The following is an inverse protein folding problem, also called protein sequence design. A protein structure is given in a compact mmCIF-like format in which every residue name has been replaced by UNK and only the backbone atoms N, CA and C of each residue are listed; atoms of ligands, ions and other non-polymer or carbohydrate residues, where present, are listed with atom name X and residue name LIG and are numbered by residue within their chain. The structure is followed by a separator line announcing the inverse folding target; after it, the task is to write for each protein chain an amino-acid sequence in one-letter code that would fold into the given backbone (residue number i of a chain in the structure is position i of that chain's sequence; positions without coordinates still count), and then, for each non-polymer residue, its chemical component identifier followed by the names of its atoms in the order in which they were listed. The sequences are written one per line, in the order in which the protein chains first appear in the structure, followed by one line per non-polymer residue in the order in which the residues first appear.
data_IF_523324134583
#
_entry.id   IF_523324134583
#
_cell.length_a   1.000
_cell.length_b   1.000
_cell.length_c   1.000
_cell.angle_alpha   90.00
_cell.angle_beta   90.00
_cell.angle_gamma   90.00
#
_symmetry.space_group_name_H-M   'P 1'
#
loop_
_entity.id
_entity.type
_entity.pdbx_description
1 polymer ?
#
# COMPACT_ATOMS: atom_id res chain seq x y z
N UNK A 1 40.95 56.41 -7.29
CA UNK A 1 42.28 55.98 -7.21
C UNK A 1 42.89 54.06 -7.46
N UNK A 2 44.05 54.06 -8.09
CA UNK A 2 44.55 53.11 -9.25
C UNK A 2 45.10 51.90 -8.48
N UNK A 3 44.60 51.09 -9.07
CA UNK A 3 45.36 49.54 -8.91
C UNK A 3 46.64 49.21 -9.37
N UNK A 4 47.67 48.78 -8.19
CA UNK A 4 48.64 48.91 -8.65
C UNK A 4 49.35 47.46 -8.97
N UNK A 5 50.04 47.73 -10.24
CA UNK A 5 50.28 46.38 -10.78
C UNK A 5 51.66 45.40 -10.59
N UNK A 6 50.91 44.39 -11.11
CA UNK A 6 51.92 42.70 -10.49
C UNK A 6 53.30 42.78 -11.26
N UNK A 7 54.12 42.58 -10.01
CA UNK A 7 55.51 42.05 -10.15
C UNK A 7 55.56 40.57 -10.61
N UNK A 8 56.40 40.09 -11.62
CA UNK A 8 56.75 38.71 -12.41
C UNK A 8 57.80 38.77 -11.23
N UNK A 9 57.83 37.24 -10.40
CA UNK A 9 58.86 36.90 -10.28
C UNK A 9 59.30 35.77 -10.68
N UNK A 10 60.54 35.89 -11.20
CA UNK A 10 61.07 34.81 -12.65
C UNK A 10 61.87 33.61 -11.49
N UNK A 11 60.96 32.42 -11.04
CA UNK A 11 61.71 31.22 -10.39
C UNK A 11 62.40 30.57 -11.10
N UNK A 12 63.70 30.21 -11.11
CA UNK A 12 64.61 29.03 -11.93
C UNK A 12 63.56 27.87 -11.52
N UNK A 13 64.12 26.94 -12.70
CA UNK A 13 63.24 25.24 -12.39
C UNK A 13 65.05 24.65 -12.00
N UNK A 14 64.70 24.20 -10.64
CA UNK A 14 65.86 23.13 -9.90
C UNK A 14 64.93 21.53 -10.58
N UNK A 15 65.43 21.02 -11.58
CA UNK A 15 65.29 19.76 -11.98
C UNK A 15 65.82 18.49 -10.61
N UNK A 16 64.67 17.90 -10.11
CA UNK A 16 65.18 17.18 -9.12
C UNK A 16 64.22 15.75 -9.88
N UNK A 17 65.15 15.15 -10.12
CA UNK A 17 64.59 13.99 -10.62
C UNK A 17 64.39 12.71 -9.55
N UNK A 18 63.34 12.97 -9.51
CA UNK A 18 62.72 11.81 -8.60
C UNK A 18 62.04 10.39 -9.43
N UNK A 19 62.74 9.00 -9.03
CA UNK A 19 62.44 8.09 -9.45
C UNK A 19 60.83 7.63 -8.59
N UNK A 20 59.88 7.62 -9.91
CA UNK A 20 58.53 7.32 -9.39
C UNK A 20 58.62 5.75 -9.82
N UNK A 21 57.99 5.00 -8.13
CA UNK A 21 57.76 4.11 -7.97
C UNK A 21 56.11 3.71 -8.78
N UNK A 22 56.01 3.10 -10.01
CA UNK A 22 54.83 2.92 -10.09
C UNK A 22 54.57 1.24 -9.63
N UNK A 23 53.53 1.47 -8.13
CA UNK A 23 52.48 0.63 -7.96
C UNK A 23 51.31 0.30 -9.00
N UNK A 24 50.97 -0.74 -9.34
CA UNK A 24 49.84 -0.95 -9.96
C UNK A 24 48.49 -0.57 -8.83
N UNK A 25 47.71 0.51 -9.23
CA UNK A 25 46.33 0.38 -8.99
C UNK A 25 45.84 -1.01 -9.40
N UNK A 26 45.70 -1.75 -8.30
CA UNK A 26 44.61 -2.82 -8.99
C UNK A 26 43.23 -2.42 -8.82
N UNK A 27 42.45 -1.85 -9.96
CA UNK A 27 41.12 -1.14 -9.95
C UNK A 27 40.34 -2.52 -9.86
N UNK A 28 39.12 -2.20 -8.83
CA UNK A 28 38.30 -3.19 -8.04
C UNK A 28 37.42 -2.55 -9.30
N UNK A 29 37.16 -3.85 -9.85
CA UNK A 29 36.37 -4.23 -10.79
C UNK A 29 35.26 -3.72 -10.25
N UNK A 30 34.13 -2.88 -11.25
CA UNK A 30 32.68 -3.00 -10.17
C UNK A 30 32.06 -3.82 -9.88
N UNK A 31 31.66 -3.99 -8.98
CA UNK A 31 31.11 -5.50 -8.61
C UNK A 31 29.94 -5.82 -9.40
N UNK A 32 29.77 -6.12 -10.31
CA UNK A 32 28.44 -6.74 -10.99
C UNK A 32 27.18 -6.99 -10.33
N UNK A 33 26.58 -5.93 -10.26
CA UNK A 33 25.24 -6.51 -9.25
C UNK A 33 24.55 -7.50 -9.73
N UNK A 34 24.37 -8.62 -9.22
CA UNK A 34 23.98 -9.99 -9.57
C UNK A 34 22.60 -9.76 -10.34
N UNK A 35 22.39 -9.83 -11.22
CA UNK A 35 20.65 -9.28 -12.01
C UNK A 35 19.91 -10.52 -11.09
N UNK A 36 18.57 -10.30 -10.31
CA UNK A 36 17.90 -10.78 -9.65
C UNK A 36 17.17 -11.63 -10.83
N UNK A 37 17.27 -12.89 -10.97
CA UNK A 37 16.94 -14.02 -11.21
C UNK A 37 15.58 -13.84 -11.08
N UNK A 38 14.57 -14.13 -11.59
CA UNK A 38 12.79 -14.12 -11.40
C UNK A 38 12.76 -15.64 -12.17
N UNK A 39 11.84 -16.22 -11.47
CA UNK A 39 11.07 -17.94 -12.40
C UNK A 39 9.63 -17.74 -12.76
N UNK A 40 9.58 -18.23 -13.59
CA UNK A 40 8.00 -17.95 -14.10
C UNK A 40 6.87 -18.37 -12.83
N UNK A 41 5.74 -17.60 -12.82
CA UNK A 41 4.93 -17.62 -11.52
C UNK A 41 3.78 -17.05 -11.76
N UNK A 42 2.67 -17.34 -11.26
CA UNK A 42 1.43 -16.85 -11.38
C UNK A 42 0.77 -15.86 -10.22
N UNK A 43 0.25 -14.49 -10.44
CA UNK A 43 -0.16 -14.20 -9.28
C UNK A 43 -1.82 -13.46 -9.19
N UNK A 44 -2.40 -14.31 -8.50
CA UNK A 44 -3.96 -14.31 -8.20
C UNK A 44 -4.55 -12.95 -7.30
N UNK A 45 -5.51 -12.72 -7.35
CA UNK A 45 -6.13 -12.12 -6.16
C UNK A 45 -6.79 -12.47 -4.79
N UNK A 46 -6.94 -11.68 -4.04
CA UNK A 46 -7.53 -12.05 -2.61
C UNK A 46 -8.50 -13.63 -2.97
N UNK A 47 -9.36 -13.48 -3.84
CA UNK A 47 -10.46 -14.53 -3.99
C UNK A 47 -10.45 -15.55 -4.96
N UNK A 48 -8.76 -15.94 -5.26
CA UNK A 48 -8.25 -16.77 -6.42
C UNK A 48 -9.35 -16.70 -7.60
N UNK A 49 -9.73 -15.90 -7.74
CA UNK A 49 -10.83 -15.45 -9.31
C UNK A 49 -10.20 -15.17 -10.65
N UNK A 50 -9.49 -13.93 -10.29
CA UNK A 50 -8.40 -13.29 -11.54
C UNK A 50 -6.91 -13.99 -11.23
N UNK A 51 -6.24 -14.12 -12.09
CA UNK A 51 -4.79 -14.21 -12.35
C UNK A 51 -3.83 -14.23 -13.71
N UNK A 52 -2.53 -13.87 -13.18
CA UNK A 52 -1.64 -13.32 -14.47
C UNK A 52 -0.63 -14.03 -14.24
N UNK A 53 0.28 -14.38 -15.14
CA UNK A 53 1.45 -14.96 -15.64
C UNK A 53 2.21 -13.91 -15.07
N UNK A 54 3.54 -14.24 -14.18
CA UNK A 54 4.23 -13.51 -13.94
C UNK A 54 5.70 -13.85 -14.03
N UNK A 55 6.46 -12.90 -13.54
CA UNK A 55 8.09 -13.49 -13.16
C UNK A 55 8.25 -13.19 -11.59
N UNK A 56 8.45 -14.32 -10.80
CA UNK A 56 8.52 -13.84 -9.71
C UNK A 56 9.79 -14.42 -8.83
N UNK A 57 10.11 -13.43 -7.94
CA UNK A 57 11.64 -13.91 -6.87
C UNK A 57 11.87 -13.15 -5.64
N UNK A 58 12.92 -13.21 -4.94
CA UNK A 58 12.80 -12.59 -3.85
C UNK A 58 14.15 -11.67 -3.98
N UNK A 59 14.57 -10.41 -3.18
CA UNK A 59 15.45 -9.60 -3.22
C UNK A 59 15.70 -9.98 -1.52
N UNK A 60 17.00 -10.40 -1.23
CA UNK A 60 17.45 -10.59 0.11
C UNK A 60 17.89 -8.63 0.86
N UNK A 61 17.85 -8.88 1.89
CA UNK A 61 18.19 -7.10 2.04
C UNK A 61 18.03 -6.99 3.47
N UNK A 62 18.97 -6.45 4.32
CA UNK A 62 19.20 -6.15 6.00
C UNK A 62 17.92 -5.68 6.87
N UNK A 63 17.18 -6.25 7.33
CA UNK A 63 16.31 -5.97 8.01
C UNK A 63 16.76 -4.66 8.72
N UNK A 64 17.41 -4.37 9.68
CA UNK A 64 18.17 -3.04 10.28
C UNK A 64 19.30 -2.70 9.20
N UNK A 65 19.19 -2.01 8.68
CA UNK A 65 20.45 -1.44 7.66
C UNK A 65 21.89 -0.50 8.68
N UNK A 66 21.82 -0.57 9.46
CA UNK A 66 22.78 -0.28 10.48
C UNK A 66 23.39 -1.72 10.75
N UNK A 67 23.10 -2.91 10.32
CA UNK A 67 23.50 -4.12 10.69
C UNK A 67 23.53 -4.93 9.23
N UNK A 68 24.41 -4.53 8.59
CA UNK A 68 24.23 -5.14 6.99
C UNK A 68 24.26 -6.58 6.95
N UNK A 69 25.20 -7.09 7.61
CA UNK A 69 25.52 -8.94 7.93
C UNK A 69 24.70 -9.47 8.87
N UNK A 70 23.65 -8.50 9.38
CA UNK A 70 22.53 -8.92 10.47
C UNK A 70 21.05 -9.93 9.70
N UNK A 71 20.12 -9.68 10.45
CA UNK A 71 19.12 -10.23 10.15
C UNK A 71 18.27 -9.94 8.34
N UNK A 72 18.32 -10.84 7.72
CA UNK A 72 18.45 -10.64 6.66
C UNK A 72 16.86 -11.06 6.51
N UNK A 73 15.59 -10.14 5.62
CA UNK A 73 14.77 -10.14 4.97
C UNK A 73 14.54 -10.73 3.37
N UNK A 74 13.48 -11.32 3.21
CA UNK A 74 13.00 -11.06 1.70
C UNK A 74 12.32 -10.23 1.17
N UNK A 75 12.50 -9.53 0.30
CA UNK A 75 11.62 -8.77 -0.82
C UNK A 75 11.29 -9.24 -1.87
N UNK A 76 9.44 -9.94 -1.79
CA UNK A 76 9.21 -10.23 -2.22
C UNK A 76 8.55 -9.57 -3.78
N UNK A 77 9.00 -10.06 -4.82
CA UNK A 77 8.63 -9.35 -6.12
C UNK A 77 8.05 -10.00 -7.53
N UNK A 78 7.07 -9.13 -8.38
CA UNK A 78 6.80 -10.08 -9.13
C UNK A 78 7.08 -8.98 -10.52
N UNK A 79 7.47 -9.30 -11.83
CA UNK A 79 7.45 -8.68 -13.10
C UNK A 79 6.42 -9.41 -14.08
N UNK A 80 5.03 -8.59 -13.98
CA UNK A 80 4.13 -9.27 -15.52
C UNK A 80 4.49 -8.45 -16.52
N UNK A 81 5.43 -9.34 -17.48
CA UNK A 81 5.78 -8.54 -18.81
C UNK A 81 4.95 -8.04 -19.62
N UNK A 82 5.59 -6.80 -20.08
CA UNK A 82 4.78 -6.27 -20.91
C UNK A 82 3.96 -7.40 -22.33
N UNK A 83 3.38 -7.25 -23.18
CA UNK A 83 2.61 -7.79 -24.27
C UNK A 83 3.58 -7.48 -25.53
N UNK A 84 4.08 -6.38 -25.48
CA UNK A 84 5.10 -6.18 -26.68
C UNK A 84 6.31 -7.24 -27.05
N UNK A 85 6.60 -7.69 -27.81
CA UNK A 85 8.01 -8.27 -28.07
C UNK A 85 9.37 -7.79 -27.39
N UNK A 86 9.69 -6.40 -27.69
CA UNK A 86 10.11 -5.57 -26.73
C UNK A 86 9.45 -4.90 -25.91
N UNK A 87 9.67 -5.03 -24.47
CA UNK A 87 9.13 -3.65 -23.99
C UNK A 87 9.57 -2.65 -23.73
N UNK A 88 9.37 -1.06 -23.11
CA UNK A 88 9.84 -0.17 -23.46
C UNK A 88 10.77 -0.41 -21.91
N UNK A 89 11.67 0.36 -22.18
CA UNK A 89 12.74 0.26 -20.58
C UNK A 89 12.38 0.74 -19.67
N UNK A 90 11.26 1.31 -19.52
CA UNK A 90 10.84 1.78 -18.05
C UNK A 90 9.55 1.62 -17.83
N UNK A 91 9.71 0.85 -16.45
CA UNK A 91 8.38 -0.41 -16.03
C UNK A 91 7.53 0.50 -15.92
N UNK A 92 6.53 0.17 -15.40
CA UNK A 92 5.27 0.77 -14.39
C UNK A 92 5.15 -0.06 -12.71
N UNK A 93 6.23 0.81 -11.62
CA UNK A 93 6.16 0.10 -10.40
C UNK A 93 4.72 0.47 -9.99
N UNK A 94 3.80 -0.46 -9.47
CA UNK A 94 2.56 -0.55 -8.82
C UNK A 94 2.55 -0.55 -7.40
N UNK A 95 2.13 0.74 -6.66
CA UNK A 95 2.29 0.60 -4.84
C UNK A 95 1.05 0.74 -4.64
N UNK A 96 1.06 -0.32 -3.79
CA UNK A 96 -0.19 -0.50 -3.05
C UNK A 96 -0.20 0.14 -1.94
N UNK A 97 -1.99 0.11 -0.86
CA UNK A 97 -1.93 1.06 -0.45
C UNK A 97 -2.44 0.66 1.05
N UNK A 98 -3.57 0.79 1.97
CA UNK A 98 -3.40 0.33 3.29
C UNK A 98 -2.98 1.45 4.14
N UNK A 99 -1.61 1.17 4.79
CA UNK A 99 -0.55 0.61 4.36
C UNK A 99 -1.22 -1.20 5.05
N UNK A 100 -0.07 -1.84 4.81
CA UNK A 100 -0.24 -3.28 4.57
C UNK A 100 -0.84 -4.28 3.60
N UNK A 101 -1.27 -3.68 2.02
CA UNK A 101 -1.40 -4.55 0.99
C UNK A 101 -0.11 -5.08 0.59
N UNK A 102 -0.42 -5.98 0.28
CA UNK A 102 0.50 -6.38 -0.81
C UNK A 102 0.48 -6.30 -2.55
N UNK A 103 1.39 -5.52 -3.07
CA UNK A 103 0.87 -5.61 -4.19
C UNK A 103 0.70 -7.01 -5.26
N UNK A 104 1.49 -7.78 -5.14
CA UNK A 104 1.31 -8.91 -5.82
C UNK A 104 -0.28 -9.30 -5.07
N UNK A 105 -0.77 -9.29 -4.33
CA UNK A 105 -2.01 -10.07 -3.86
C UNK A 105 -2.75 -8.75 -4.65
N UNK A 106 -2.90 -7.60 -4.62
CA UNK A 106 -3.96 -6.90 -5.01
C UNK A 106 -3.87 -6.51 -6.26
N UNK A 107 -2.62 -6.27 -7.29
CA UNK A 107 -2.75 -6.40 -8.59
C UNK A 107 -3.89 -6.90 -9.08
N UNK A 108 -3.97 -8.36 -9.49
CA UNK A 108 -4.87 -9.11 -10.10
C UNK A 108 -5.85 -9.10 -10.20
N UNK A 109 -6.77 -8.10 -8.75
CA UNK A 109 -7.57 -7.65 -8.80
C UNK A 109 -8.27 -6.33 -9.54
N UNK A 110 -7.02 -5.88 -10.44
CA UNK A 110 -7.01 -4.36 -10.96
C UNK A 110 -6.70 -4.34 -12.26
N UNK A 111 -6.37 -5.65 -12.52
CA UNK A 111 -5.46 -5.99 -14.05
C UNK A 111 -6.33 -5.00 -15.41
N UNK A 112 -7.40 -4.99 -15.48
CA UNK A 112 -8.09 -4.11 -16.47
C UNK A 112 -7.86 -2.29 -16.62
N UNK A 113 -7.39 -1.99 -15.32
CA UNK A 113 -7.05 -0.55 -15.23
C UNK A 113 -5.84 -0.29 -16.02
N UNK A 114 -4.71 -1.45 -15.71
CA UNK A 114 -3.34 -1.07 -16.48
C UNK A 114 -3.24 -2.06 -17.64
N UNK A 115 -4.23 -2.10 -18.06
CA UNK A 115 -3.86 -3.19 -19.71
C UNK A 115 -3.69 -2.55 -20.64
N UNK A 116 -4.06 -0.95 -20.83
CA UNK A 116 -2.91 -0.12 -21.73
C UNK A 116 -1.61 0.14 -21.38
N UNK A 117 -1.57 0.18 -20.57
CA UNK A 117 0.00 0.18 -20.10
C UNK A 117 1.03 -0.98 -19.94
N UNK A 118 0.14 -2.78 -19.63
CA UNK A 118 0.80 -3.43 -20.07
C UNK A 118 1.35 -3.59 -21.58
N UNK A 119 0.14 -2.89 -22.21
CA UNK A 119 0.61 -3.71 -23.56
C UNK A 119 1.97 -2.77 -24.23
N UNK A 120 2.73 -2.14 -23.69
CA UNK A 120 4.18 -1.51 -24.14
C UNK A 120 4.99 -1.78 -23.16
N UNK A 121 4.59 -1.77 -21.38
CA UNK A 121 5.62 -1.98 -19.93
C UNK A 121 5.68 -2.89 -19.19
N UNK A 122 6.18 -3.62 -18.91
CA UNK A 122 6.19 -4.31 -17.87
C UNK A 122 6.36 -3.54 -16.23
N UNK A 123 4.99 -4.38 -16.03
CA UNK A 123 4.09 -4.11 -14.34
C UNK A 123 5.26 -4.35 -13.12
N UNK A 124 5.89 -3.98 -12.33
CA UNK A 124 6.89 -4.82 -11.02
C UNK A 124 5.60 -4.35 -9.87
N UNK A 125 5.67 -5.66 -8.95
CA UNK A 125 4.66 -5.45 -8.04
C UNK A 125 5.87 -5.53 -7.00
N UNK A 126 5.87 -4.91 -5.75
CA UNK A 126 7.09 -5.36 -4.61
C UNK A 126 6.08 -4.94 -3.49
N UNK A 127 6.08 -6.05 -2.71
CA UNK A 127 5.45 -6.38 -1.53
C UNK A 127 6.76 -5.49 -0.94
N UNK A 128 5.91 -4.66 -0.07
CA UNK A 128 6.50 -3.50 0.97
C UNK A 128 7.10 -4.63 2.11
N UNK A 129 8.38 -4.20 2.80
CA UNK A 129 8.66 -5.00 3.60
C UNK A 129 7.76 -4.56 5.33
N UNK A 130 7.42 -6.01 5.51
CA UNK A 130 6.35 -6.62 6.54
C UNK A 130 4.85 -6.70 5.88
N UNK A 131 4.64 -6.51 4.15
CA UNK A 131 3.58 -6.87 3.91
C UNK A 131 3.36 -7.93 3.01
N UNK A 132 2.70 -8.30 2.19
CA UNK A 132 2.39 -9.19 1.33
C UNK A 132 3.19 -10.25 1.48
N UNK A 133 4.16 -11.26 0.56
CA UNK A 133 4.90 -12.09 1.04
C UNK A 133 6.36 -11.70 1.72
N UNK A 134 6.78 -10.68 1.97
CA UNK A 134 7.93 -9.74 2.70
C UNK A 134 8.24 -9.61 3.48
N UNK A 135 8.75 -10.39 4.80
CA UNK A 135 8.40 -11.28 5.73
C UNK A 135 7.12 -9.38 6.49
N UNK A 136 6.01 -10.76 6.23
CA UNK A 136 4.85 -9.84 7.02
C UNK A 136 5.00 -10.19 8.40
N UNK A 137 4.45 -9.68 8.88
CA UNK A 137 3.67 -8.37 10.24
C UNK A 137 2.80 -8.87 10.78
N UNK A 138 2.43 -10.14 10.88
CA UNK A 138 1.22 -10.56 11.15
C UNK A 138 0.76 -10.51 12.86
N UNK A 139 -0.35 -9.93 12.98
CA UNK A 139 -1.06 -9.94 14.56
C UNK A 139 -2.10 -10.96 13.97
N UNK A 140 -2.36 -11.96 15.10
CA UNK A 140 -3.30 -12.53 15.76
C UNK A 140 -4.45 -11.46 16.51
N UNK A 141 -5.69 -11.61 15.90
CA UNK A 141 -6.56 -11.07 16.53
C UNK A 141 -8.15 -11.82 16.43
N UNK A 142 -8.73 -11.83 17.40
CA UNK A 142 -9.83 -12.54 17.29
C UNK A 142 -10.86 -12.04 16.47
N UNK A 143 -11.05 -13.09 15.27
CA UNK A 143 -11.48 -12.52 14.19
C UNK A 143 -13.25 -12.10 14.13
N UNK A 144 -14.13 -12.93 15.28
CA UNK A 144 -14.87 -12.10 15.90
C UNK A 144 -15.44 -10.21 16.18
N UNK A 145 -14.18 -11.11 17.10
CA UNK A 145 -13.91 -9.31 17.50
C UNK A 145 -13.77 -8.04 16.36
N UNK A 146 -12.75 -8.11 15.47
CA UNK A 146 -12.28 -7.24 14.36
C UNK A 146 -13.40 -7.65 13.72
N UNK A 147 -14.48 -8.33 12.93
CA UNK A 147 -15.40 -8.25 12.40
C UNK A 147 -16.31 -7.14 13.25
N UNK A 148 -16.85 -7.58 14.28
CA UNK A 148 -17.65 -6.52 15.11
C UNK A 148 -17.23 -5.32 15.38
N UNK A 149 -16.01 -4.62 15.33
CA UNK A 149 -15.93 -3.65 14.99
C UNK A 149 -15.68 -3.05 16.87
N UNK A 150 -15.65 -3.52 17.27
CA UNK A 150 -15.89 -3.24 18.73
C UNK A 150 -15.25 -3.30 19.95
N UNK A 151 -14.16 -3.48 19.75
CA UNK A 151 -12.66 -4.04 20.23
C UNK A 151 -12.36 -2.68 21.17
N UNK A 152 -12.60 -2.53 22.28
CA UNK A 152 -12.25 -1.65 23.46
C UNK A 152 -10.86 -1.06 23.71
N UNK A 153 -10.11 0.35 23.63
CA UNK A 153 -9.31 0.79 23.18
C UNK A 153 -8.09 0.04 24.69
N UNK A 154 -8.68 -0.12 25.53
CA UNK A 154 -7.39 -1.26 26.38
C UNK A 154 -7.56 -2.32 26.10
N UNK A 155 -7.94 -3.08 25.43
CA UNK A 155 -8.04 -4.54 25.13
C UNK A 155 -6.99 -4.52 23.84
N UNK A 156 -7.44 -3.83 22.61
CA UNK A 156 -6.39 -3.33 21.47
C UNK A 156 -4.87 -2.93 21.64
N UNK A 157 -4.64 -2.35 22.82
CA UNK A 157 -3.51 -2.14 23.26
C UNK A 157 -2.97 -3.39 24.42
N UNK A 158 -3.23 -4.27 25.08
CA UNK A 158 -2.64 -5.05 25.43
C UNK A 158 -2.78 -6.32 24.50
N UNK A 159 -3.72 -6.50 23.31
CA UNK A 159 -3.09 -7.05 22.01
C UNK A 159 -2.53 -6.16 21.21
N UNK A 160 -2.02 -5.86 21.18
CA UNK A 160 -1.10 -4.97 20.35
C UNK A 160 0.45 -5.58 20.43
N UNK A 161 0.61 -5.08 22.23
CA UNK A 161 1.55 -5.59 23.11
C UNK A 161 1.82 -6.87 22.99
N UNK A 162 0.82 -8.44 22.85
CA UNK A 162 1.35 -9.62 22.88
C UNK A 162 1.50 -9.89 21.67
N UNK A 163 1.01 -9.30 20.37
CA UNK A 163 1.48 -9.46 19.14
C UNK A 163 2.74 -8.91 18.82
N UNK A 164 3.27 -7.78 19.81
CA UNK A 164 4.73 -7.25 19.50
C UNK A 164 5.73 -8.32 19.57
N UNK A 165 5.74 -8.70 20.86
CA UNK A 165 6.25 -9.89 21.25
C UNK A 165 6.23 -11.06 20.88
N UNK A 166 5.72 -11.30 19.39
CA UNK A 166 6.11 -12.93 19.23
C UNK A 166 6.06 -12.07 17.34
N UNK A 167 6.24 -11.05 17.02
CA UNK A 167 6.56 -10.99 15.57
C UNK A 167 8.12 -10.96 14.91
N UNK A 168 8.19 -11.50 13.55
CA UNK A 168 9.62 -12.40 13.08
C UNK A 168 10.49 -11.14 12.82
N UNK A 169 9.87 -9.98 13.34
CA UNK A 169 10.95 -8.56 12.99
C UNK A 169 10.42 -7.68 13.76
N UNK A 170 11.53 -6.57 13.69
CA UNK A 170 11.12 -5.33 14.40
C UNK A 170 10.39 -4.21 13.79
N UNK A 171 9.35 -3.74 14.51
CA UNK A 171 8.41 -3.09 14.06
C UNK A 171 9.31 -1.70 13.40
N UNK A 172 10.15 -1.35 14.19
CA UNK A 172 11.01 -0.11 14.45
C UNK A 172 11.84 0.61 12.65
N UNK A 173 11.90 -1.10 12.19
CA UNK A 173 13.15 -1.15 10.43
C UNK A 173 11.63 -1.36 9.90
N UNK A 174 10.04 -1.39 10.01
CA UNK A 174 9.31 -1.37 8.31
C UNK A 174 8.70 -0.25 8.54
N UNK A 175 9.13 1.11 8.36
CA UNK A 175 9.08 2.37 7.90
C UNK A 175 9.07 2.44 6.38
N UNK A 176 8.15 3.61 5.95
CA UNK A 176 8.03 3.97 4.63
C UNK A 176 9.79 4.37 4.01
N UNK A 177 10.88 5.13 4.83
CA UNK A 177 12.14 5.57 4.32
C UNK A 177 12.54 4.18 4.25
N UNK A 178 12.78 2.73 4.37
CA UNK A 178 13.19 1.41 4.52
C UNK A 178 12.97 0.98 3.42
N UNK A 179 11.23 0.82 3.43
CA UNK A 179 10.50 0.61 2.20
C UNK A 179 11.09 0.77 0.58
N UNK A 180 11.42 2.23 0.88
CA UNK A 180 11.98 2.86 -0.47
C UNK A 180 12.92 2.65 -0.63
N UNK A 181 14.04 2.25 0.20
CA UNK A 181 15.43 2.01 0.05
C UNK A 181 15.15 0.53 -0.65
N UNK A 182 14.25 -0.34 -0.43
CA UNK A 182 14.20 -1.63 -0.70
C UNK A 182 13.89 -1.45 -2.29
N UNK A 183 12.59 -0.43 -2.52
CA UNK A 183 12.35 -0.36 -3.71
C UNK A 183 13.38 -0.02 -5.02
N UNK A 184 14.08 1.23 -4.18
CA UNK A 184 15.38 1.36 -5.09
C UNK A 184 16.44 0.43 -5.45
N UNK A 185 16.83 -0.67 -4.53
CA UNK A 185 17.39 -2.01 -4.68
C UNK A 185 16.91 -2.52 -5.73
N UNK A 186 15.52 -2.90 -5.37
CA UNK A 186 14.49 -4.12 -6.51
C UNK A 186 14.85 -3.17 -7.65
N UNK A 187 14.53 -1.94 -8.01
CA UNK A 187 14.86 -1.38 -9.37
C UNK A 187 16.60 -1.55 -10.24
N UNK A 188 17.17 -1.22 -9.13
CA UNK A 188 18.63 -1.58 -9.40
C UNK A 188 18.96 -3.21 -10.03
N UNK A 189 18.34 -3.86 -9.18
CA UNK A 189 18.16 -5.40 -9.35
C UNK A 189 18.37 -6.27 -10.55
N UNK A 190 17.02 -5.44 -11.36
CA UNK A 190 16.25 -5.60 -11.83
C UNK A 190 17.04 -5.05 -13.78
N UNK A 191 17.31 -3.95 -13.54
CA UNK A 191 18.46 -3.43 -14.23
C UNK A 191 17.55 -1.91 -15.13
N UNK A 192 16.69 -1.50 -14.20
CA UNK A 192 15.80 -0.73 -14.89
C UNK A 192 16.52 0.75 -14.83
N UNK A 193 17.14 2.13 -15.67
CA UNK A 193 17.70 2.67 -15.06
C UNK A 193 16.67 3.63 -14.88
N UNK A 194 15.32 4.34 -15.34
CA UNK A 194 14.45 4.95 -14.86
C UNK A 194 12.73 4.15 -14.70
N UNK A 195 11.92 4.46 -14.06
CA UNK A 195 10.70 4.15 -13.33
C UNK A 195 9.61 4.89 -13.76
N UNK A 196 8.38 4.84 -14.08
CA UNK A 196 7.21 4.99 -13.61
C UNK A 196 6.71 4.68 -12.54
N UNK A 197 6.31 5.45 -11.66
CA UNK A 197 5.54 5.22 -10.38
C UNK A 197 4.02 5.03 -10.36
N UNK A 198 3.02 4.55 -10.35
CA UNK A 198 1.88 4.31 -9.59
C UNK A 198 1.40 4.36 -8.63
N UNK A 199 1.26 5.57 -7.63
CA UNK A 199 0.48 4.91 -6.14
C UNK A 199 -1.10 4.75 -5.98
N UNK A 200 -1.72 3.88 -5.89
CA UNK A 200 -3.03 4.46 -4.74
C UNK A 200 -3.02 4.00 -3.10
N UNK A 201 -4.06 5.46 -2.59
CA UNK A 201 -4.24 5.82 -0.71
C UNK A 201 -2.50 5.36 -0.36
N UNK A 202 -2.23 4.69 0.88
CA UNK A 202 -0.93 4.67 1.41
C UNK A 202 0.51 4.73 0.29
N UNK A 203 0.36 4.12 -0.62
CA UNK A 203 0.97 4.04 -1.55
C UNK A 203 1.21 5.00 -2.85
N UNK A 204 0.56 6.17 -2.42
CA UNK A 204 1.13 7.85 -2.85
C UNK A 204 2.32 8.43 -2.11
N UNK A 205 2.02 7.68 -0.87
CA UNK A 205 3.46 8.32 -0.01
C UNK A 205 4.77 7.96 -0.43
N UNK A 206 4.53 6.47 -0.53
CA UNK A 206 5.67 5.97 -0.85
C UNK A 206 6.13 6.25 -2.10
N UNK A 207 5.68 6.77 -3.13
CA UNK A 207 5.57 7.01 -4.40
C UNK A 207 6.56 8.65 -3.96
N UNK A 208 5.49 9.42 -3.46
CA UNK A 208 6.35 10.64 -3.27
C UNK A 208 7.49 10.91 -2.26
N UNK A 209 7.75 9.99 -1.64
CA UNK A 209 8.52 9.31 -0.83
C UNK A 209 9.61 9.02 -1.53
N UNK A 210 9.67 8.31 -2.57
CA UNK A 210 10.87 7.53 -3.67
C UNK A 210 10.82 8.66 -4.61
N UNK A 211 10.03 9.22 -4.91
CA UNK A 211 10.94 10.58 -5.95
C UNK A 211 11.39 11.69 -5.41
N UNK A 212 10.98 12.37 -3.79
CA UNK A 212 12.03 12.67 -2.78
C UNK A 212 13.57 12.38 -3.29
N UNK A 213 13.78 10.96 -2.58
CA UNK A 213 14.67 10.59 -2.74
C UNK A 213 15.94 9.95 -3.78
N UNK A 214 15.25 9.61 -4.78
CA UNK A 214 15.89 9.64 -6.22
C UNK A 214 15.45 10.07 -7.42
N UNK A 215 15.15 11.20 -6.90
CA UNK A 215 14.02 12.12 -8.51
C UNK A 215 14.96 11.68 -9.94
N UNK A 216 15.75 11.43 -9.96
CA UNK A 216 17.13 11.06 -11.21
C UNK A 216 16.27 9.94 -11.91
N UNK A 217 15.95 8.62 -10.85
CA UNK A 217 15.21 7.53 -11.33
C UNK A 217 13.63 7.66 -11.36
N UNK A 218 13.10 9.05 -11.47
CA UNK A 218 11.60 8.59 -11.61
C UNK A 218 11.38 9.44 -13.30
N UNK A 219 10.59 8.61 -13.86
CA UNK A 219 10.28 9.41 -15.12
C UNK A 219 9.20 10.03 -14.96
N UNK A 220 8.48 9.29 -14.92
CA UNK A 220 6.80 10.04 -14.19
C UNK A 220 6.06 9.23 -13.32
N UNK A 221 5.00 10.03 -12.38
CA UNK A 221 4.60 9.36 -11.29
C UNK A 221 3.50 10.03 -11.27
N UNK A 222 2.39 9.17 -11.36
CA UNK A 222 0.21 9.11 -11.11
C UNK A 222 -0.06 9.18 -9.58
N UNK A 223 -0.67 9.81 -9.15
CA UNK A 223 -0.83 9.52 -7.59
C UNK A 223 -2.73 9.20 -7.51
N UNK A 224 -3.27 8.35 -6.95
CA UNK A 224 -4.64 8.31 -6.61
C UNK A 224 -5.13 8.10 -5.13
N UNK A 225 -5.63 9.03 -4.85
CA UNK A 225 -6.25 9.61 -3.52
C UNK A 225 -5.20 9.86 -2.54
N UNK A 226 -4.63 11.06 -2.30
CA UNK A 226 -3.07 11.65 -2.41
C UNK A 226 -3.22 11.20 -0.90
N UNK A 227 -2.43 10.35 0.09
CA UNK A 227 -1.97 10.84 0.96
C UNK A 227 -0.39 11.43 1.54
N UNK A 228 -0.53 12.63 1.68
CA UNK A 228 0.16 13.83 1.80
C UNK A 228 1.62 12.89 2.67
N UNK A 229 2.58 13.30 2.66
CA UNK A 229 3.54 12.95 3.42
C UNK A 229 3.77 13.41 5.20
N UNK A 230 2.69 14.79 5.48
CA UNK A 230 2.50 15.49 6.33
C UNK A 230 1.30 15.08 7.39
N UNK A 231 -0.12 13.83 6.35
CA UNK A 231 -0.89 13.55 6.86
C UNK A 231 -0.29 12.75 8.21
N UNK A 232 -1.02 12.80 9.57
CA UNK A 232 -0.90 11.76 10.22
C UNK A 232 -2.43 10.55 10.24
N UNK A 233 -1.69 9.43 9.58
CA UNK A 233 -2.73 8.58 9.46
C UNK A 233 -3.23 8.27 10.46
N UNK A 234 -5.10 8.22 10.89
CA UNK A 234 -5.65 7.33 11.82
C UNK A 234 -6.45 8.51 12.47
N UNK A 235 -6.32 9.13 12.72
CA UNK A 235 -7.02 10.58 13.45
C UNK A 235 -8.10 11.04 12.71
N UNK A 236 -7.78 11.40 11.43
CA UNK A 236 -9.43 12.21 10.70
C UNK A 236 -10.00 11.08 9.92
N UNK A 237 -9.86 9.74 10.04
CA UNK A 237 -10.92 8.61 9.40
C UNK A 237 -12.21 8.77 9.84
N UNK A 238 -12.14 8.91 11.23
CA UNK A 238 -13.66 9.17 11.91
C UNK A 238 -14.59 10.31 10.83
N UNK A 239 -13.76 11.27 11.41
CA UNK A 239 -14.35 12.66 10.52
C UNK A 239 -14.36 12.54 9.15
N UNK A 240 -13.54 12.40 8.46
CA UNK A 240 -13.57 12.28 7.00
C UNK A 240 -15.05 10.97 6.65
N UNK A 241 -14.73 9.92 7.18
CA UNK A 241 -15.78 9.14 6.72
C UNK A 241 -17.34 9.64 7.37
N UNK A 242 -17.57 10.37 8.54
CA UNK A 242 -18.85 11.00 8.58
C UNK A 242 -19.05 11.95 7.64
N UNK A 243 -18.44 12.82 7.23
CA UNK A 243 -18.75 13.68 6.21
C UNK A 243 -19.04 12.84 4.65
N UNK A 244 -18.54 12.00 4.13
CA UNK A 244 -18.66 11.03 3.31
C UNK A 244 -20.13 10.58 3.90
N UNK A 245 -20.81 9.82 4.30
CA UNK A 245 -22.14 9.59 4.92
C UNK A 245 -23.11 10.37 4.74
N UNK A 246 -22.64 11.46 5.57
CA UNK A 246 -23.62 13.01 5.20
C UNK A 246 -23.80 13.34 4.29
N UNK A 247 -22.58 13.22 3.29
CA UNK A 247 -23.22 13.48 1.74
C UNK A 247 -23.57 13.06 0.85
N UNK A 248 -23.45 11.25 1.33
CA UNK A 248 -24.41 10.75 0.38
C UNK A 248 -25.65 10.86 1.24
N UNK A 249 -25.98 10.75 2.03
CA UNK A 249 -27.45 11.32 2.72
C UNK A 249 -28.04 12.74 2.37
N UNK A 250 -27.24 13.80 1.98
CA UNK A 250 -27.45 14.87 1.40
C UNK A 250 -27.65 14.83 -0.27
N UNK A 251 -27.25 13.47 -0.83
CA UNK A 251 -27.73 13.25 -2.33
C UNK A 251 -28.68 12.44 -2.45
N UNK A 252 -28.79 11.74 -1.48
CA UNK A 252 -30.12 11.23 -1.49
C UNK A 252 -31.35 12.08 -1.51
N UNK A 253 -31.47 13.02 -0.50
CA UNK A 253 -32.30 14.05 -0.23
C UNK A 253 -32.46 14.99 -1.20
N UNK A 254 -31.53 15.24 -2.38
CA UNK A 254 -31.76 16.35 -3.26
C UNK A 254 -31.92 15.35 -4.27
N UNK A 255 -32.24 14.38 -4.43
CA UNK A 255 -32.51 13.41 -5.46
C UNK A 255 -34.24 12.93 -5.69
N UNK A 256 -35.08 13.16 -6.29
CA UNK A 256 -36.56 13.19 -6.21
C UNK A 256 -37.19 11.77 -6.06
N UNK A 257 -36.63 10.78 -6.62
CA UNK A 257 -37.21 9.41 -6.54
C UNK A 257 -36.38 8.61 -5.24
N UNK A 258 -35.08 9.41 -4.86
CA UNK A 258 -34.40 8.50 -3.55
C UNK A 258 -35.07 9.31 -1.86
N UNK A 259 -35.32 10.51 -2.19
CA UNK A 259 -36.25 11.27 -1.16
C UNK A 259 -37.56 11.07 -0.98
N UNK A 260 -38.23 10.38 -1.91
CA UNK A 260 -39.57 9.91 -2.21
C UNK A 260 -39.37 8.09 -1.62
N UNK A 261 -38.57 7.39 -1.69
CA UNK A 261 -38.17 5.83 -0.96
C UNK A 261 -37.74 5.85 0.34
N UNK A 262 -36.42 6.88 0.49
CA UNK A 262 -35.95 7.01 1.88
C UNK A 262 -36.56 8.42 2.13
N UNK A 263 -37.37 8.81 2.94
CA UNK A 263 -37.23 10.28 3.49
C UNK A 263 -36.41 10.59 4.60
N UNK A 264 -35.58 9.54 5.31
CA UNK A 264 -34.68 10.26 6.02
C UNK A 264 -33.64 9.09 6.94
N UNK A 265 -32.80 9.20 5.71
CA UNK A 265 -31.72 7.84 5.78
C UNK A 265 -30.88 8.74 7.00
N UNK A 266 -30.26 9.53 7.12
CA UNK A 266 -29.60 9.81 8.20
C UNK A 266 -29.86 9.62 9.91
N UNK A 267 -31.47 10.04 9.80
CA UNK A 267 -32.19 9.42 11.20
C UNK A 267 -32.64 8.02 11.32
N UNK A 268 -32.75 7.34 10.41
CA UNK A 268 -32.97 5.99 10.09
C UNK A 268 -31.48 5.40 10.51
N UNK A 269 -29.99 5.50 10.05
CA UNK A 269 -28.92 5.09 10.48
C UNK A 269 -28.56 5.90 12.06
N UNK A 270 -28.97 6.65 12.47
CA UNK A 270 -28.71 6.78 14.03
C UNK A 270 -29.91 6.17 14.65
N UNK A 271 -31.10 5.66 14.64
CA UNK A 271 -31.60 5.04 15.10
C UNK A 271 -31.05 3.63 15.21
N UNK A 272 -30.71 3.16 14.07
CA UNK A 272 -29.78 1.76 13.71
C UNK A 272 -28.82 1.27 14.72
N UNK A 273 -28.30 3.25 14.67
CA UNK A 273 -26.85 2.71 16.17
C UNK A 273 -27.18 2.98 17.33
N UNK A 274 -27.88 3.76 18.10
CA UNK A 274 -28.57 3.33 19.24
C UNK A 274 -29.34 1.83 19.38
N UNK A 275 -29.98 1.50 18.32
CA UNK A 275 -30.87 0.21 18.69
C UNK A 275 -29.79 -0.82 18.87
N UNK A 276 -28.63 -1.16 18.36
CA UNK A 276 -27.66 -2.21 17.60
C UNK A 276 -26.76 -1.65 19.35
N UNK A 277 -26.79 -0.16 19.93
CA UNK A 277 -25.77 -0.22 21.21
C UNK A 277 -26.01 -1.02 22.13
N UNK A 278 -27.81 -0.71 22.25
CA UNK A 278 -28.86 -1.37 23.44
C UNK A 278 -28.55 -3.14 22.84
N UNK A 279 -29.05 -3.30 21.88
CA UNK A 279 -29.48 -4.72 21.50
C UNK A 279 -28.52 -5.32 20.14
N UNK A 280 -27.16 -5.66 20.45
CA UNK A 280 -26.76 -6.23 18.97
C UNK A 280 -27.44 -7.85 18.80
N UNK A 281 -27.17 -7.71 17.72
CA UNK A 281 -28.11 -9.03 16.98
C UNK A 281 -26.60 -9.96 16.39
N UNK A 282 -26.86 -11.34 16.47
CA UNK A 282 -26.42 -12.30 15.64
C UNK A 282 -27.58 -12.51 14.84
N UNK A 283 -26.57 -13.12 13.55
CA UNK A 283 -27.69 -13.40 12.30
C UNK A 283 -26.34 -14.53 11.80
N UNK A 284 -27.40 -15.64 11.47
CA UNK A 284 -26.60 -16.99 11.17
C UNK A 284 -26.60 -16.71 9.51
N UNK A 285 -25.51 -16.72 8.77
CA UNK A 285 -25.56 -16.68 7.10
C UNK A 285 -24.77 -17.49 6.46
N UNK A 286 -24.89 -18.21 5.78
CA UNK A 286 -23.86 -19.13 4.90
C UNK A 286 -22.57 -18.18 4.54
N UNK A 287 -20.96 -18.53 4.49
CA UNK A 287 -20.23 -17.86 4.23
C UNK A 287 -20.33 -17.71 2.32
N UNK A 288 -20.21 -16.64 2.05
CA UNK A 288 -19.85 -16.57 0.19
C UNK A 288 -18.93 -17.47 -0.65
N UNK A 289 -18.20 -17.39 -0.03
CA UNK A 289 -17.02 -18.65 -0.13
C UNK A 289 -16.81 -19.66 -0.28
N UNK A 290 -17.33 -20.31 1.10
CA UNK A 290 -17.36 -21.68 1.48
C UNK A 290 -18.97 -22.50 1.22
N UNK A 291 -19.76 -21.64 1.66
CA UNK A 291 -21.03 -22.40 1.75
C UNK A 291 -21.54 -22.72 3.51
N UNK A 292 -20.63 -22.63 4.02
CA UNK A 292 -20.66 -23.00 5.52
C UNK A 292 -21.37 -22.02 6.16
N UNK A 293 -22.34 -22.17 7.58
CA UNK A 293 -22.93 -21.03 8.12
C UNK A 293 -22.00 -20.58 9.24
N UNK A 294 -21.81 -19.23 8.89
CA UNK A 294 -20.98 -18.48 9.92
C UNK A 294 -22.31 -17.42 10.79
N UNK A 295 -21.78 -17.29 11.74
CA UNK A 295 -22.62 -17.00 13.04
C UNK A 295 -21.90 -14.94 12.89
N UNK A 296 -22.67 -13.77 12.37
CA UNK A 296 -21.81 -12.29 12.27
C UNK A 296 -22.64 -11.61 13.20
N UNK A 297 -21.97 -11.47 14.15
CA UNK A 297 -22.35 -10.04 15.08
C UNK A 297 -22.65 -8.80 14.41
N UNK A 298 -23.88 -8.62 14.26
CA UNK A 298 -24.41 -6.62 13.93
C UNK A 298 -24.40 -6.38 15.65
N UNK A 299 -23.28 -5.45 15.65
CA UNK A 299 -23.13 -4.06 16.17
C UNK A 299 -22.93 -3.09 16.10
N UNK A 300 -22.97 -1.84 16.83
CA UNK A 300 -22.57 -0.59 16.50
C UNK A 300 -21.55 -0.26 16.00
N UNK A 301 -20.43 -0.83 16.25
CA UNK A 301 -19.07 -0.86 15.23
C UNK A 301 -18.99 -1.43 13.78
N UNK A 302 -20.14 -2.76 13.94
CA UNK A 302 -20.09 -3.54 12.66
C UNK A 302 -20.84 -2.80 11.57
N UNK A 303 -21.71 -1.87 11.84
CA UNK A 303 -22.94 -0.81 11.46
C UNK A 303 -21.65 0.00 10.83
N UNK A 304 -21.02 0.83 11.56
CA UNK A 304 -20.09 1.97 11.16
C UNK A 304 -19.31 1.25 10.41
N UNK A 305 -18.72 -0.14 10.49
CA UNK A 305 -17.64 -0.45 9.67
C UNK A 305 -18.12 -0.98 8.14
N UNK A 306 -19.19 -0.83 8.10
CA UNK A 306 -20.01 -1.28 6.98
C UNK A 306 -20.88 -0.24 6.42
N UNK A 307 -20.84 0.65 6.89
CA UNK A 307 -21.42 1.73 6.37
C UNK A 307 -20.19 2.72 5.65
N UNK A 308 -19.41 2.72 6.46
CA UNK A 308 -17.51 2.76 5.66
C UNK A 308 -17.07 2.33 4.30
N UNK A 309 -17.09 0.99 4.69
CA UNK A 309 -16.64 0.19 3.45
C UNK A 309 -17.26 -0.01 2.26
N UNK A 310 -19.20 0.41 2.12
CA UNK A 310 -19.56 0.62 0.98
C UNK A 310 -19.68 1.86 0.73
N UNK A 311 -19.07 2.96 1.62
CA UNK A 311 -18.65 4.08 1.20
C UNK A 311 -18.02 4.33 -0.19
N UNK A 312 -16.56 3.22 0.15
CA UNK A 312 -15.35 3.45 -0.78
C UNK A 312 -15.59 3.14 -2.07
N UNK A 313 -16.33 2.82 -2.62
CA UNK A 313 -17.05 2.75 -4.36
C UNK A 313 -18.87 3.26 -4.77
N UNK A 314 -18.59 4.01 -5.75
CA UNK A 314 -20.11 4.54 -5.80
C UNK A 314 -20.77 4.02 -6.09
N UNK A 315 -20.97 2.42 -6.28
CA UNK A 315 -22.45 1.58 -6.43
C UNK A 315 -22.39 1.20 -4.57
N UNK A 316 -21.28 0.88 -3.61
CA UNK A 316 -21.83 0.66 -2.58
C UNK A 316 -22.52 2.08 -1.83
N UNK A 317 -21.68 3.26 -2.43
CA UNK A 317 -22.26 4.70 -1.70
C UNK A 317 -23.99 4.33 -1.78
N UNK A 318 -24.22 4.00 -3.73
CA UNK A 318 -25.58 4.20 -4.06
C UNK A 318 -26.15 3.60 -3.02
N UNK A 319 -26.74 2.52 -2.84
CA UNK A 319 -26.94 1.69 -1.76
C UNK A 319 -27.52 1.22 -0.79
N UNK A 320 -26.43 3.00 0.06
CA UNK A 320 -26.29 2.81 1.59
C UNK A 320 -27.65 3.11 1.97
N UNK A 321 -28.76 3.99 1.46
CA UNK A 321 -29.97 4.17 1.61
C UNK A 321 -30.73 2.69 1.91
N UNK A 322 -30.60 1.78 0.83
CA UNK A 322 -31.78 1.20 0.64
C UNK A 322 -31.28 -0.24 2.18
N UNK A 323 -30.18 0.27 1.88
CA UNK A 323 -29.43 -1.43 3.06
C UNK A 323 -29.58 -0.84 4.76
N UNK A 324 -29.59 0.67 4.94
CA UNK A 324 -30.77 0.96 5.64
C UNK A 324 -31.80 1.27 6.05
N UNK A 325 -32.74 1.19 5.31
CA UNK A 325 -33.87 1.41 4.92
C UNK A 325 -34.89 -0.27 5.51
N UNK A 326 -33.48 -1.30 4.52
CA UNK A 326 -34.28 -2.75 5.10
C UNK A 326 -33.89 -3.24 6.41
N UNK A 327 -33.00 -2.52 6.76
CA UNK A 327 -32.74 -2.98 8.64
C UNK A 327 -33.52 -2.24 9.61
N UNK A 328 -33.48 -0.84 9.34
CA UNK A 328 -34.50 -0.34 10.06
C UNK A 328 -35.78 -0.01 9.97
N UNK A 329 -36.74 -0.30 8.65
CA UNK A 329 -37.75 -0.40 8.62
C UNK A 329 -38.54 -1.85 8.15
N UNK A 330 -37.40 -2.28 8.02
CA UNK A 330 -38.21 -3.94 7.92
C UNK A 330 -37.59 -4.83 8.56
N UNK A 331 -36.69 -4.67 9.32
CA UNK A 331 -36.02 -5.19 10.13
C UNK A 331 -35.11 -6.76 9.45
N UNK A 332 -34.87 -6.36 8.31
CA UNK A 332 -33.88 -6.94 7.38
C UNK A 332 -32.58 -6.99 7.73
N UNK A 333 -31.75 -7.24 8.50
CA UNK A 333 -29.86 -6.98 8.74
C UNK A 333 -29.51 -7.60 7.71
N UNK A 334 -29.77 -8.78 7.18
CA UNK A 334 -28.98 -9.26 6.37
C UNK A 334 -28.04 -8.79 5.43
N UNK A 335 -28.62 -7.33 4.70
CA UNK A 335 -27.57 -6.29 4.01
C UNK A 335 -26.61 -6.16 4.61
N UNK A 336 -26.52 -6.06 5.93
CA UNK A 336 -25.90 -5.67 7.02
C UNK A 336 -24.67 -6.86 7.31
N UNK A 337 -24.88 -7.36 7.08
CA UNK A 337 -23.99 -8.19 7.26
C UNK A 337 -22.70 -9.29 6.31
#
# INVERSE_FOLDING_TARGET
MPVPARRRCRIRPLALLGLLLASPLTGSAPAQVARLELQPCRISDLQGLRSVAARCGHLAVAENPGEPRGAQIEIAIAVVPAIATRAAPDPLFLLAGGPGQGARATYAGVLAAFAGVRRERDLVLVDQRGTGDSNRLDCEFPEDAWEAGDIPPGELSRMARECLAKLPGQPGYYTTSLAVRDLEAVRAALGYERINLFGASYGTRVAQHYARRYPERVRTMALDSVAHPELVLGPAIALDAQQALDAIFARCAADAACAERFPDPAGQFRALLERLRGEPLSLRLPDPATGSERTIRVGPGHLVVMARMLSYAAIGAALLPLVIDEAHSRGNFVPLA
#
